data_IF_983366575779
#
_entry.id   IF_983366575779
#
_cell.length_a   1.000
_cell.length_b   1.000
_cell.length_c   1.000
_cell.angle_alpha   90.00
_cell.angle_beta   90.00
_cell.angle_gamma   90.00
#
_symmetry.space_group_name_H-M   'P 1'
#
loop_
_entity.id
_entity.type
_entity.pdbx_description
1 polymer ?
#
# COMPACT_ATOMS: atom_id res chain seq x y z
N UNK A 1 2.04 5.40 -10.93
CA UNK A 1 2.20 5.74 -12.66
C UNK A 1 2.59 4.79 -13.17
N UNK A 2 2.75 3.64 -13.37
CA UNK A 2 2.61 2.74 -14.51
C UNK A 2 2.19 1.39 -14.00
N UNK A 3 1.02 0.97 -14.26
CA UNK A 3 0.80 0.13 -13.44
C UNK A 3 1.11 -1.76 -13.89
N UNK A 4 1.73 -1.30 -15.10
CA UNK A 4 2.82 -2.92 -15.38
C UNK A 4 3.91 -3.19 -15.07
N UNK A 5 4.66 -2.02 -14.50
CA UNK A 5 6.14 -1.64 -13.98
C UNK A 5 5.50 -2.16 -12.31
N UNK A 6 5.42 -3.67 -11.87
CA UNK A 6 5.28 -4.19 -10.56
C UNK A 6 6.70 -4.16 -9.80
N UNK A 7 6.41 -3.53 -8.93
CA UNK A 7 7.78 -3.53 -7.69
C UNK A 7 7.54 -4.32 -6.79
N UNK A 8 8.52 -5.13 -6.22
CA UNK A 8 8.31 -6.01 -5.22
C UNK A 8 8.62 -5.11 -3.42
N UNK A 9 7.82 -5.72 -2.72
CA UNK A 9 7.47 -5.22 -1.34
C UNK A 9 8.94 -4.78 -1.12
N UNK A 10 10.10 -5.37 -0.86
CA UNK A 10 10.95 -4.99 -0.62
C UNK A 10 11.69 -3.76 -1.27
N UNK A 11 11.49 -3.12 -2.28
CA UNK A 11 11.94 -1.86 -2.97
C UNK A 11 10.94 -0.71 -1.73
N UNK A 12 9.67 -0.95 -1.11
CA UNK A 12 9.23 -0.40 -0.47
C UNK A 12 9.26 -0.27 1.28
N UNK A 13 9.88 -1.44 1.49
CA UNK A 13 10.23 -1.60 2.95
C UNK A 13 11.24 -0.99 3.27
N UNK A 14 10.86 -0.85 4.88
CA UNK A 14 12.25 0.45 5.43
C UNK A 14 12.56 2.00 4.59
N UNK A 15 11.84 2.44 3.74
CA UNK A 15 11.67 3.98 2.84
C UNK A 15 11.65 4.60 4.11
N UNK A 16 12.51 5.81 4.11
CA UNK A 16 12.49 6.85 4.99
C UNK A 16 11.88 7.92 4.66
N UNK A 17 10.90 8.29 5.35
CA UNK A 17 9.95 9.55 4.37
C UNK A 17 10.29 10.71 5.17
N UNK A 18 10.99 11.87 4.86
CA UNK A 18 11.74 13.23 5.67
C UNK A 18 10.79 13.96 5.98
N UNK A 19 10.87 14.57 6.65
CA UNK A 19 9.85 15.50 7.43
C UNK A 19 9.68 16.16 6.07
N UNK A 20 8.29 17.64 5.59
CA UNK A 20 7.94 17.79 4.83
C UNK A 20 8.42 16.81 3.62
N UNK A 21 8.69 16.07 3.37
CA UNK A 21 8.65 15.26 2.12
C UNK A 21 7.34 14.08 2.13
N UNK A 22 6.85 13.78 1.13
CA UNK A 22 6.11 12.72 0.45
C UNK A 22 6.38 11.53 -0.43
N UNK A 23 5.75 10.90 0.54
CA UNK A 23 5.95 9.42 -0.42
C UNK A 23 4.78 8.44 -0.73
N UNK A 24 4.73 8.19 -2.08
CA UNK A 24 3.35 7.55 -2.71
C UNK A 24 3.70 6.08 -3.00
N UNK A 25 2.83 5.26 -2.37
CA UNK A 25 2.58 3.76 -2.52
C UNK A 25 1.32 3.86 -3.26
N UNK A 26 1.65 2.71 -5.08
CA UNK A 26 1.25 2.82 -5.95
C UNK A 26 0.75 1.27 -5.87
N UNK A 27 -0.73 0.46 -5.86
CA UNK A 27 -1.29 -0.35 -5.30
C UNK A 27 -2.51 -0.61 -6.61
N UNK A 28 -2.52 -1.43 -7.55
CA UNK A 28 -3.87 -2.22 -8.30
C UNK A 28 -3.72 -3.69 -8.55
N UNK A 29 -4.93 -3.99 -8.76
CA UNK A 29 -5.13 -5.46 -9.33
C UNK A 29 -4.68 -5.60 -10.26
N UNK A 30 -4.32 -7.29 -10.32
CA UNK A 30 -3.26 -8.02 -11.47
C UNK A 30 -4.66 -7.55 -13.02
N UNK A 31 -3.80 -7.59 -13.95
CA UNK A 31 -4.87 -6.99 -15.18
C UNK A 31 -5.60 -8.56 -15.40
N UNK A 32 -5.03 -9.36 -16.00
CA UNK A 32 -5.67 -10.68 -15.96
C UNK A 32 -6.77 -11.91 -14.93
N UNK A 33 -6.63 -10.88 -13.68
CA UNK A 33 -7.15 -11.72 -12.92
C UNK A 33 -8.44 -10.84 -12.47
N UNK A 34 -10.16 -10.96 -12.09
CA UNK A 34 -10.95 -10.51 -11.35
C UNK A 34 -10.30 -9.93 -9.92
N UNK A 35 -9.24 -9.73 -9.15
CA UNK A 35 -8.86 -9.49 -8.42
C UNK A 35 -8.72 -7.76 -7.85
N UNK A 36 -9.25 -7.18 -7.18
CA UNK A 36 -8.81 -5.88 -6.66
C UNK A 36 -7.72 -6.03 -6.04
N UNK A 37 -7.12 -5.03 -5.22
CA UNK A 37 -6.56 -4.84 -4.71
C UNK A 37 -6.46 -4.88 -3.10
N UNK A 38 -5.67 -5.78 -1.99
CA UNK A 38 -6.24 -5.60 -0.88
C UNK A 38 -4.44 -5.58 -0.31
N UNK A 39 -4.52 -4.87 1.02
CA UNK A 39 -3.66 -4.96 1.47
C UNK A 39 -3.74 -4.97 3.13
N UNK A 40 -3.01 -6.03 3.93
CA UNK A 40 -3.59 -6.32 5.12
C UNK A 40 -2.27 -5.82 6.13
N UNK A 41 -1.18 -5.50 5.73
CA UNK A 41 -0.21 -4.85 7.00
C UNK A 41 0.33 -3.80 6.80
N UNK A 42 0.46 -2.33 5.81
CA UNK A 42 1.49 -1.68 5.86
C UNK A 42 1.25 -0.47 7.07
N UNK A 43 2.44 -0.77 7.67
CA UNK A 43 2.96 0.36 9.11
C UNK A 43 3.68 1.25 8.60
N UNK A 44 3.54 2.07 9.13
CA UNK A 44 4.34 3.56 9.53
C UNK A 44 4.78 3.21 10.56
N UNK A 45 6.39 3.44 11.41
CA UNK A 45 6.83 3.48 12.25
C UNK A 45 7.93 4.42 12.65
N UNK A 46 8.21 4.88 13.13
CA UNK A 46 8.93 5.50 13.68
C UNK A 46 10.41 5.34 13.72
N UNK A 47 11.68 5.71 13.74
CA UNK A 47 12.95 5.87 14.14
C UNK A 47 13.10 5.10 15.22
N UNK A 48 13.45 3.62 14.74
CA UNK A 48 13.32 2.55 15.83
C UNK A 48 12.36 1.97 16.21
N UNK A 49 11.26 1.50 15.65
CA UNK A 49 10.78 0.71 15.35
C UNK A 49 9.24 0.55 15.86
N UNK A 50 9.10 1.59 17.03
CA UNK A 50 7.80 1.95 17.16
C UNK A 50 6.43 2.10 15.92
N UNK A 51 5.52 1.32 16.16
CA UNK A 51 4.51 1.59 15.09
C UNK A 51 3.58 2.96 15.47
N UNK A 52 3.44 3.76 14.35
CA UNK A 52 2.71 5.21 13.78
C UNK A 52 1.72 4.56 14.06
N UNK A 53 1.47 3.97 13.39
CA UNK A 53 -0.10 3.68 12.29
C UNK A 53 0.25 2.26 11.73
N UNK A 54 -1.35 1.69 11.67
CA UNK A 54 -1.35 0.96 10.21
C UNK A 54 -2.48 0.78 8.98
N UNK A 55 -1.84 0.56 7.65
CA UNK A 55 -2.55 1.04 6.92
C UNK A 55 -3.48 -0.22 6.53
N UNK A 56 -4.70 -0.44 6.31
CA UNK A 56 -5.53 -1.69 6.00
C UNK A 56 -6.30 -0.75 4.30
N UNK A 57 -6.48 -1.73 3.71
CA UNK A 57 -7.44 -0.95 2.55
C UNK A 57 -8.04 -2.76 1.81
N UNK A 58 -8.92 -2.71 1.39
CA UNK A 58 -9.76 -3.69 0.45
C UNK A 58 -10.83 -3.00 -0.53
N UNK A 59 -10.12 -2.77 -2.14
CA UNK A 59 -10.87 -2.41 -3.13
C UNK A 59 -10.88 -3.62 -4.07
N UNK A 60 -11.73 -4.54 -3.91
CA UNK A 60 -12.34 -5.66 -4.62
C UNK A 60 -12.61 -5.36 -6.24
N UNK A 61 -12.69 -6.48 -6.96
CA UNK A 61 -13.16 -6.23 -7.88
C UNK A 61 -14.51 -6.24 -8.53
N UNK A 62 -15.09 -5.36 -9.03
CA UNK A 62 -16.64 -5.17 -9.80
C UNK A 62 -17.14 -3.98 -8.70
N UNK A 63 -18.24 -4.67 -8.75
CA UNK A 63 -19.29 -3.44 -7.54
C UNK A 63 -19.46 -3.40 -6.11
N UNK A 64 -18.75 -4.30 -5.68
CA UNK A 64 -18.15 -5.14 -4.03
C UNK A 64 -17.66 -3.28 -3.65
N UNK A 65 -18.21 -2.97 -2.72
CA UNK A 65 -17.70 -1.79 -1.69
C UNK A 65 -16.32 -1.92 -1.77
N UNK A 66 -15.49 -0.67 -1.60
CA UNK A 66 -14.24 -0.18 -0.60
C UNK A 66 -13.96 -0.41 0.66
N UNK A 67 -12.93 -0.35 1.00
CA UNK A 67 -12.73 -0.01 2.10
C UNK A 67 -11.35 0.37 2.65
N UNK A 68 -11.52 0.91 3.86
CA UNK A 68 -9.96 1.94 3.96
C UNK A 68 -10.06 2.18 5.71
N UNK A 69 -9.04 1.24 6.16
CA UNK A 69 -8.49 1.42 7.58
C UNK A 69 -7.36 2.25 8.13
N UNK A 70 -7.16 2.69 8.99
CA UNK A 70 -6.07 3.39 9.86
C UNK A 70 -5.69 3.43 11.16
#
# INVERSE_FOLDING_TARGET
GQKDAEISEENVEGTKVLSGAEYTINLCGRSDSPSGSTGTEVKLEEEGGAAVCRFYWDCPWGIKTNTWTT
#
